data_IF_595393631227
#
_entry.id   IF_595393631227
#
_cell.length_a   1.000
_cell.length_b   1.000
_cell.length_c   1.000
_cell.angle_alpha   90.00
_cell.angle_beta   90.00
_cell.angle_gamma   90.00
#
_symmetry.space_group_name_H-M   'P 1'
#
loop_
_entity.id
_entity.type
_entity.pdbx_description
1 polymer ?
#
# COMPACT_ATOMS: atom_id res chain seq x y z
N UNK A 1 8.16 -34.98 2.62
CA UNK A 1 7.89 -33.83 3.35
C UNK A 1 8.53 -32.87 2.52
N UNK A 2 8.07 -31.75 1.64
CA UNK A 2 8.66 -31.07 1.08
C UNK A 2 8.65 -29.96 2.06
N UNK A 3 9.98 -29.45 2.19
CA UNK A 3 9.83 -27.69 2.84
C UNK A 3 9.73 -26.99 2.20
N UNK A 4 8.19 -26.21 2.39
CA UNK A 4 7.68 -25.09 2.37
C UNK A 4 8.78 -24.06 2.12
N UNK A 5 9.47 -23.27 0.89
CA UNK A 5 10.24 -22.41 1.47
C UNK A 5 9.18 -20.86 1.60
N UNK A 6 9.43 -20.73 2.91
CA UNK A 6 8.79 -19.44 3.03
C UNK A 6 9.43 -18.62 2.25
N UNK A 7 8.63 -17.75 1.46
CA UNK A 7 9.08 -16.40 0.85
C UNK A 7 9.52 -15.47 1.60
N UNK A 8 10.51 -15.54 1.55
CA UNK A 8 11.39 -14.98 2.79
C UNK A 8 11.25 -13.08 2.30
N UNK A 9 10.54 -12.86 2.98
CA UNK A 9 10.53 -10.73 2.63
C UNK A 9 11.37 -10.23 2.57
N UNK A 10 11.67 -9.14 1.64
CA UNK A 10 12.44 -7.63 2.18
C UNK A 10 12.66 -6.77 2.77
N UNK A 11 13.41 -5.60 2.76
CA UNK A 11 13.31 -4.91 3.28
C UNK A 11 12.08 -4.06 2.64
N UNK A 12 12.00 -4.25 1.50
CA UNK A 12 11.00 -3.49 0.92
C UNK A 12 9.50 -4.23 0.31
N UNK A 13 9.36 -5.92 0.30
CA UNK A 13 8.24 -6.31 -0.06
C UNK A 13 8.59 -7.40 1.03
N UNK A 14 7.44 -7.39 1.33
CA UNK A 14 6.57 -8.19 2.27
C UNK A 14 5.43 -9.34 1.47
N UNK A 15 5.70 -10.51 0.75
CA UNK A 15 4.65 -11.43 -0.14
C UNK A 15 3.75 -11.97 0.96
N UNK A 16 2.34 -12.19 0.56
CA UNK A 16 1.35 -12.81 1.40
C UNK A 16 0.44 -13.81 -0.03
N UNK A 17 1.19 -15.34 -0.11
CA UNK A 17 0.39 -15.73 -1.63
C UNK A 17 -0.97 -16.22 -0.36
N UNK A 18 -2.07 -15.84 -1.67
CA UNK A 18 -3.53 -16.21 -1.19
C UNK A 18 -4.32 -14.83 -0.89
N UNK A 19 -3.28 -13.72 -0.76
CA UNK A 19 -3.65 -12.45 -0.33
C UNK A 19 -4.82 -11.65 -1.70
N UNK A 20 -5.33 -10.83 -1.28
CA UNK A 20 -6.53 -10.02 -2.50
C UNK A 20 -6.12 -8.85 -2.02
N UNK A 21 -5.45 -8.37 -1.02
CA UNK A 21 -5.67 -7.08 -0.04
C UNK A 21 -3.97 -6.58 -0.44
N UNK A 22 -3.38 -5.67 -0.89
CA UNK A 22 -2.09 -4.85 -0.90
C UNK A 22 -1.53 -3.63 -0.46
N UNK A 23 -0.93 -3.28 0.51
CA UNK A 23 -0.50 -1.86 0.55
C UNK A 23 1.00 -1.61 -0.26
N UNK A 24 0.83 -0.21 -0.66
CA UNK A 24 2.39 0.25 -1.41
C UNK A 24 2.28 1.37 -0.40
N UNK A 25 3.80 1.39 -0.29
CA UNK A 25 4.08 2.46 0.35
C UNK A 25 5.25 3.17 -0.54
N UNK A 26 6.13 4.52 -0.08
CA UNK A 26 6.74 5.03 -0.83
C UNK A 26 8.42 4.10 -0.87
N UNK A 27 8.73 4.44 -0.36
CA UNK A 27 10.60 3.42 0.18
C UNK A 27 10.99 2.58 1.39
N UNK A 28 11.88 1.89 1.64
CA UNK A 28 12.03 1.45 2.59
C UNK A 28 13.02 2.46 3.26
N UNK A 29 13.01 3.28 4.27
CA UNK A 29 13.75 3.61 5.23
C UNK A 29 14.91 2.79 6.14
N UNK A 30 15.69 3.52 7.35
CA UNK A 30 16.61 3.05 8.08
C UNK A 30 15.84 1.91 9.20
N UNK A 31 14.93 1.93 9.46
CA UNK A 31 14.19 1.06 10.50
C UNK A 31 13.86 -0.01 9.70
N UNK A 32 13.29 -0.10 8.06
CA UNK A 32 13.36 -1.27 7.60
C UNK A 32 14.37 -2.15 6.74
N UNK A 33 15.31 -0.92 6.44
CA UNK A 33 17.07 -1.43 6.39
C UNK A 33 17.62 -2.23 7.54
N UNK A 34 17.21 -2.04 9.01
CA UNK A 34 18.09 -2.53 10.09
C UNK A 34 16.83 -3.77 10.56
N UNK A 35 15.77 -3.66 10.42
CA UNK A 35 14.77 -4.86 10.70
C UNK A 35 14.28 -5.81 9.67
N UNK A 36 14.54 -5.54 8.14
CA UNK A 36 14.82 -6.29 7.70
C UNK A 36 12.89 -7.11 6.51
N UNK A 37 12.35 -5.99 7.34
CA UNK A 37 10.86 -6.24 6.26
C UNK A 37 10.26 -4.65 6.14
N UNK A 38 9.24 -4.51 5.58
CA UNK A 38 8.78 -3.29 4.56
C UNK A 38 8.14 -2.59 6.45
N UNK A 39 7.78 -1.30 6.31
CA UNK A 39 7.35 -0.61 7.13
C UNK A 39 7.54 -1.00 8.55
N UNK A 40 8.57 -1.33 9.68
CA UNK A 40 9.24 -1.66 10.22
C UNK A 40 8.91 -0.63 12.07
N UNK A 41 9.19 0.48 11.60
CA UNK A 41 8.27 1.55 12.62
C UNK A 41 7.45 1.68 12.96
N UNK A 42 7.20 3.55 13.24
CA UNK A 42 5.86 4.03 13.35
C UNK A 42 5.00 4.07 12.25
N UNK A 43 5.87 3.93 10.71
CA UNK A 43 4.45 3.48 9.87
C UNK A 43 4.09 2.10 10.00
N UNK A 44 4.74 1.21 10.57
CA UNK A 44 3.59 -0.09 11.02
C UNK A 44 2.73 -0.04 12.14
N UNK A 45 3.50 0.67 12.99
CA UNK A 45 2.37 1.14 13.99
C UNK A 45 1.21 1.75 13.98
N UNK A 46 1.32 2.91 12.85
CA UNK A 46 0.24 3.43 12.25
C UNK A 46 -0.88 2.54 11.59
N UNK A 47 0.15 1.24 10.53
CA UNK A 47 -0.18 0.38 9.65
C UNK A 47 -1.25 -0.51 10.72
N UNK A 48 -0.71 -0.88 11.93
CA UNK A 48 -1.36 -2.26 12.55
C UNK A 48 -2.72 -1.44 13.33
N UNK A 49 -2.87 -0.36 13.81
CA UNK A 49 -3.80 0.53 14.22
C UNK A 49 -4.87 0.70 13.59
N UNK A 50 -4.68 1.10 12.11
CA UNK A 50 -5.67 1.14 11.03
C UNK A 50 -6.61 -0.31 10.30
N UNK A 51 -4.99 -1.27 10.37
CA UNK A 51 -5.72 -2.57 10.12
C UNK A 51 -6.70 -3.35 10.64
N UNK A 52 -6.83 -3.15 12.22
CA UNK A 52 -7.82 -3.15 13.49
C UNK A 52 -9.11 -2.63 13.05
N UNK A 53 -9.16 -1.26 13.00
CA UNK A 53 -10.33 -0.57 12.03
C UNK A 53 -11.25 -1.38 10.76
N UNK A 54 -9.94 -1.06 9.70
CA UNK A 54 -9.99 -1.93 8.64
C UNK A 54 -11.12 -2.85 8.74
N UNK A 55 -10.63 -3.72 9.48
CA UNK A 55 -10.74 -5.42 9.09
C UNK A 55 -11.92 -4.94 9.73
N UNK A 56 -12.50 -4.72 11.21
CA UNK A 56 -14.19 -4.46 12.08
C UNK A 56 -14.79 -4.37 11.22
N UNK A 57 -14.80 -3.06 9.96
CA UNK A 57 -15.86 -2.15 9.23
C UNK A 57 -15.74 -2.84 7.97
N UNK A 58 -14.64 -3.63 7.07
CA UNK A 58 -14.83 -4.79 5.86
C UNK A 58 -13.92 -5.52 5.72
N UNK A 59 -14.16 -6.64 6.58
CA UNK A 59 -13.46 -7.67 6.86
C UNK A 59 -13.54 -8.76 5.25
N UNK A 60 -14.61 -8.48 4.42
CA UNK A 60 -14.21 -9.14 2.95
C UNK A 60 -12.53 -8.27 2.14
N UNK A 61 -12.36 -7.38 2.18
CA UNK A 61 -11.71 -6.25 1.71
C UNK A 61 -10.56 -6.68 2.53
N UNK A 62 -10.66 -6.54 3.87
CA UNK A 62 -9.39 -6.64 4.79
C UNK A 62 -9.41 -7.94 5.82
N UNK A 63 -9.19 -8.87 5.23
CA UNK A 63 -9.41 -10.33 5.95
C UNK A 63 -8.87 -10.72 7.17
N UNK A 64 -8.00 -9.80 7.80
CA UNK A 64 -7.06 -10.10 8.93
C UNK A 64 -6.84 -8.25 9.25
N UNK A 65 -6.58 -8.66 10.78
CA UNK A 65 -6.62 -7.73 11.99
C UNK A 65 -4.69 -7.33 11.68
N UNK A 66 -4.03 -8.30 11.04
CA UNK A 66 -2.39 -8.34 11.18
C UNK A 66 -1.67 -7.96 9.82
N UNK A 67 -0.82 -7.44 9.47
CA UNK A 67 -0.28 -7.93 8.23
C UNK A 67 0.38 -8.45 8.28
N UNK A 68 0.44 -9.39 8.46
CA UNK A 68 0.93 -11.01 8.02
C UNK A 68 -0.08 -11.53 7.05
N UNK A 69 -1.28 -10.80 7.08
CA UNK A 69 -2.19 -11.38 5.84
C UNK A 69 -2.31 -10.24 4.81
N UNK A 70 -1.69 -10.04 4.64
CA UNK A 70 -1.09 -8.68 3.46
C UNK A 70 -0.45 -8.66 2.58
N UNK A 71 -0.24 -8.53 1.14
CA UNK A 71 0.84 -8.26 0.83
C UNK A 71 1.05 -6.88 0.82
N UNK A 72 2.70 -6.11 1.24
CA UNK A 72 2.60 -4.79 1.82
C UNK A 72 4.34 -4.82 0.74
N UNK A 73 3.71 -3.59 0.21
CA UNK A 73 5.54 -3.25 -0.83
C UNK A 73 5.80 -1.79 -0.77
N UNK A 74 6.69 -1.80 -1.43
CA UNK A 74 7.45 -0.17 -1.84
C UNK A 74 7.24 0.03 -3.03
N UNK A 75 6.89 1.66 -3.43
CA UNK A 75 7.08 1.36 -4.71
C UNK A 75 8.06 1.98 -5.30
N UNK A 76 9.32 1.95 -4.64
CA UNK A 76 11.03 2.02 -4.18
C UNK A 76 11.35 0.95 -3.43
N UNK A 77 12.33 0.05 -4.27
CA UNK A 77 12.89 -1.11 -3.51
C UNK A 77 14.17 -0.55 -2.55
N UNK A 78 14.99 0.42 -3.21
CA UNK A 78 15.85 0.87 -2.56
C UNK A 78 15.70 1.63 -1.46
N UNK A 79 16.60 1.45 -0.29
CA UNK A 79 16.44 2.19 1.36
C UNK A 79 16.65 3.80 1.05
N UNK A 80 16.33 4.67 1.64
CA UNK A 80 16.14 5.89 1.59
C UNK A 80 16.32 6.33 2.90
N UNK A 81 17.58 7.05 3.69
CA UNK A 81 17.34 7.60 4.48
C UNK A 81 18.14 9.01 4.31
N UNK A 82 18.39 10.04 5.19
CA UNK A 82 19.58 11.69 5.11
C UNK A 82 20.83 10.53 5.40
N UNK A 83 20.96 10.12 6.07
CA UNK A 83 22.14 9.53 6.67
C UNK A 83 23.22 8.74 5.38
N UNK A 84 22.29 8.02 5.06
CA UNK A 84 22.99 7.06 3.57
C UNK A 84 22.85 7.85 2.80
N UNK A 85 21.87 8.28 1.94
CA UNK A 85 21.68 8.89 0.79
C UNK A 85 21.49 10.42 0.89
N UNK A 86 21.59 11.29 1.42
CA UNK A 86 21.24 12.44 1.64
C UNK A 86 20.16 12.94 1.04
N UNK A 87 19.11 12.10 1.04
CA UNK A 87 17.50 12.48 1.18
C UNK A 87 16.82 11.49 1.65
N UNK A 88 15.73 11.44 2.19
CA UNK A 88 14.35 10.74 2.95
C UNK A 88 13.04 9.93 1.73
N UNK A 89 13.67 10.00 0.75
CA UNK A 89 12.19 9.81 -0.52
C UNK A 89 13.42 9.68 -1.95
N UNK A 90 12.61 8.37 -2.64
CA UNK A 90 13.01 8.51 -4.34
C UNK A 90 12.84 10.13 -4.85
N UNK A 91 13.03 10.16 -6.27
CA UNK A 91 12.48 11.34 -7.13
C UNK A 91 11.55 10.32 -7.64
N UNK A 92 10.88 11.50 -8.38
CA UNK A 92 9.53 10.92 -9.27
C UNK A 92 10.14 9.93 -10.74
N UNK A 93 11.27 10.30 -10.69
CA UNK A 93 11.91 9.71 -12.39
C UNK A 93 12.12 8.38 -11.70
N UNK A 94 12.54 8.04 -10.72
CA UNK A 94 13.24 6.85 -10.52
C UNK A 94 12.02 5.81 -10.01
N UNK A 95 11.16 6.47 -9.28
CA UNK A 95 9.99 5.52 -9.13
C UNK A 95 9.26 5.69 -10.55
N UNK A 96 9.11 5.55 -11.28
CA UNK A 96 8.34 5.73 -12.77
C UNK A 96 9.42 5.29 -13.63
N UNK A 97 10.53 4.75 -13.28
CA UNK A 97 11.38 4.19 -13.79
C UNK A 97 10.82 2.37 -14.86
N UNK A 98 10.85 2.07 -15.59
CA UNK A 98 10.26 0.82 -16.40
C UNK A 98 10.47 -0.21 -15.76
N UNK A 99 11.90 -0.33 -15.21
CA UNK A 99 12.12 -1.99 -14.70
C UNK A 99 11.94 -1.86 -13.39
N UNK A 100 11.39 -0.53 -12.50
CA UNK A 100 10.83 -0.68 -11.21
C UNK A 100 9.26 -0.79 -11.18
N UNK A 101 8.79 -0.12 -12.43
CA UNK A 101 6.96 -0.50 -12.79
C UNK A 101 6.97 -1.86 -12.82
N UNK A 102 7.55 -2.41 -13.83
CA UNK A 102 7.80 -4.56 -14.20
C UNK A 102 7.59 -4.99 -12.69
N UNK A 103 8.76 -4.74 -11.63
CA UNK A 103 8.68 -5.28 -10.59
C UNK A 103 7.75 -5.51 -9.55
N UNK A 104 7.30 -3.85 -9.42
CA UNK A 104 5.80 -3.68 -8.62
C UNK A 104 4.67 -4.10 -9.45
N UNK A 105 4.47 -4.39 -10.36
CA UNK A 105 3.69 -4.84 -11.08
C UNK A 105 3.79 -6.42 -10.84
N UNK A 106 4.69 -6.84 -10.81
CA UNK A 106 4.87 -8.02 -10.25
C UNK A 106 4.05 -8.25 -9.02
N UNK A 107 4.96 -7.51 -7.95
CA UNK A 107 4.55 -8.01 -6.45
C UNK A 107 3.05 -7.68 -6.27
N UNK A 108 2.81 -6.91 -6.83
CA UNK A 108 1.35 -6.76 -6.92
C UNK A 108 0.02 -7.29 -8.21
N UNK A 109 0.70 -8.57 -8.64
CA UNK A 109 0.35 -9.56 -9.10
C UNK A 109 -1.22 -10.33 -8.51
N UNK A 110 -2.39 -9.97 -8.90
CA UNK A 110 -3.52 -11.40 -8.35
C UNK A 110 -4.53 -10.50 -7.40
N UNK A 111 -3.51 -8.93 -7.24
CA UNK A 111 -4.66 -8.33 -6.02
C UNK A 111 -5.65 -7.89 -6.31
N UNK A 112 -7.21 -7.84 -5.57
CA UNK A 112 -8.04 -7.77 -6.16
C UNK A 112 -8.19 -5.65 -5.72
N UNK A 113 -7.45 -5.57 -4.46
CA UNK A 113 -7.61 -4.09 -3.55
C UNK A 113 -6.26 -3.82 -3.30
N UNK A 114 -6.12 -2.62 -3.86
CA UNK A 114 -4.70 -2.21 -3.25
C UNK A 114 -4.91 -0.58 -2.66
N UNK A 115 -4.22 -0.62 -1.59
CA UNK A 115 -3.96 0.90 -1.06
C UNK A 115 -2.85 1.52 -0.98
N UNK A 116 -2.70 2.44 -1.73
CA UNK A 116 -1.44 3.06 -1.96
C UNK A 116 -0.96 4.18 -0.73
N UNK A 117 0.18 4.51 -0.27
CA UNK A 117 0.27 5.51 0.63
C UNK A 117 1.50 6.38 0.42
N UNK A 118 0.98 8.11 0.23
CA UNK A 118 1.82 8.76 -0.29
C UNK A 118 1.86 9.13 -1.86
N UNK A 119 2.42 10.28 -2.28
CA UNK A 119 2.46 11.01 -3.34
C UNK A 119 2.79 10.13 -4.81
N UNK A 120 4.35 9.77 -4.04
CA UNK A 120 5.02 8.93 -4.96
C UNK A 120 4.60 7.83 -5.38
N UNK A 121 3.63 6.62 -4.54
CA UNK A 121 3.54 5.26 -4.25
C UNK A 121 2.00 5.80 -5.24
N UNK A 122 1.41 6.60 -5.33
CA UNK A 122 0.20 6.81 -6.20
C UNK A 122 0.93 7.34 -7.86
N UNK A 123 1.79 8.20 -7.76
CA UNK A 123 2.19 8.03 -8.86
C UNK A 123 2.74 6.81 -9.92
N UNK A 124 3.36 6.13 -8.82
CA UNK A 124 3.96 4.42 -9.68
C UNK A 124 2.79 3.70 -10.18
N UNK A 125 1.49 4.07 -8.98
CA UNK A 125 0.16 2.79 -8.97
C UNK A 125 -0.37 3.28 -10.11
N UNK A 126 -0.47 4.64 -10.33
CA UNK A 126 -1.44 5.52 -11.34
C UNK A 126 -0.14 5.01 -12.90
N UNK A 127 1.46 5.08 -12.93
CA UNK A 127 1.35 4.86 -14.09
C UNK A 127 1.46 2.77 -14.44
N UNK A 128 1.23 2.20 -13.77
CA UNK A 128 0.84 0.58 -13.78
C UNK A 128 -0.55 0.71 -14.36
N UNK A 129 -1.62 1.33 -13.82
CA UNK A 129 -3.29 1.97 -13.95
C UNK A 129 -3.04 2.06 -16.03
N UNK A 130 -2.21 2.82 -15.92
CA UNK A 130 -2.68 3.74 -17.55
C UNK A 130 -1.55 2.65 -18.52
N UNK A 131 -0.50 1.86 -18.23
CA UNK A 131 -0.03 0.71 -18.97
C UNK A 131 -0.99 -0.37 -18.61
N UNK A 132 -1.67 -0.30 -18.86
CA UNK A 132 -2.81 -1.91 -18.06
C UNK A 132 -1.88 -2.54 -17.44
N UNK A 133 -1.22 -2.63 -16.58
CA UNK A 133 -0.18 -3.76 -15.64
C UNK A 133 -0.64 -3.99 -14.34
N UNK A 134 -2.14 -3.65 -14.09
CA UNK A 134 -2.81 -3.26 -12.81
C UNK A 134 -4.09 -3.01 -13.34
N UNK A 135 -4.41 -4.49 -12.98
CA UNK A 135 -6.07 -4.72 -12.92
C UNK A 135 -6.74 -4.83 -11.11
N UNK A 136 -6.68 -3.96 -10.38
CA UNK A 136 -7.16 -3.75 -9.09
C UNK A 136 -7.75 -2.62 -8.62
N UNK A 137 -8.59 -2.53 -7.80
CA UNK A 137 -9.99 -1.54 -7.21
C UNK A 137 -8.36 -0.85 -6.42
N UNK A 138 -8.02 0.28 -6.52
CA UNK A 138 -7.44 1.04 -6.14
C UNK A 138 -7.60 2.57 -5.24
N UNK A 139 -7.42 2.52 -4.07
CA UNK A 139 -7.52 3.60 -3.03
C UNK A 139 -6.24 4.48 -2.61
N UNK A 140 -6.21 5.77 -3.14
CA UNK A 140 -4.69 6.32 -2.69
C UNK A 140 -4.82 7.07 -1.54
N UNK A 141 -4.45 7.12 -0.67
CA UNK A 141 -4.77 7.98 0.76
C UNK A 141 -2.76 8.94 0.96
N UNK A 142 -2.92 9.26 2.26
CA UNK A 142 -1.74 9.60 2.92
C UNK A 142 -0.04 8.49 3.21
N UNK A 143 0.20 8.74 3.61
CA UNK A 143 1.32 7.94 4.18
C UNK A 143 1.12 8.06 5.53
N UNK A 144 1.30 6.60 5.90
CA UNK A 144 1.02 6.24 7.31
C UNK A 144 2.12 6.88 8.51
N UNK A 145 2.82 7.68 7.98
CA UNK A 145 4.13 8.22 9.07
C UNK A 145 3.68 8.97 9.84
N UNK A 146 4.18 9.25 10.78
CA UNK A 146 3.89 10.03 12.09
C UNK A 146 3.29 11.76 11.61
N UNK A 147 4.66 12.08 10.61
CA UNK A 147 4.33 13.49 10.15
C UNK A 147 2.98 13.49 9.39
N UNK A 148 2.81 12.27 8.71
CA UNK A 148 2.06 12.78 7.67
C UNK A 148 0.15 12.77 8.02
N UNK A 149 0.15 11.18 9.27
CA UNK A 149 -1.05 11.65 10.41
C UNK A 149 -1.21 12.31 10.79
N UNK A 150 0.05 13.38 11.77
CA UNK A 150 -0.06 14.24 11.99
C UNK A 150 -0.66 15.89 11.32
N UNK A 151 -0.55 15.51 10.11
CA UNK A 151 -0.99 16.78 8.82
C UNK A 151 -2.61 16.61 8.63
N UNK A 152 -3.36 15.70 9.49
CA UNK A 152 -4.83 15.06 9.02
C UNK A 152 -5.34 16.37 10.20
N UNK A 153 -6.08 17.66 9.98
CA UNK A 153 -6.89 18.38 10.78
C UNK A 153 -8.23 17.89 11.26
N UNK A 154 -8.64 17.05 10.40
CA UNK A 154 -9.94 17.18 10.65
C UNK A 154 -10.24 15.97 12.43
N UNK A 155 -9.39 16.01 12.47
CA UNK A 155 -9.50 15.20 14.17
C UNK A 155 -7.80 15.67 14.90
N UNK A 156 -8.64 15.85 16.22
CA UNK A 156 -7.57 16.89 17.90
C UNK A 156 -6.49 15.91 17.65
N UNK A 157 -6.90 14.45 17.95
CA UNK A 157 -5.74 13.36 18.13
C UNK A 157 -5.52 12.41 17.07
N UNK A 158 -4.26 11.11 17.49
CA UNK A 158 -4.00 10.45 16.55
C UNK A 158 -5.05 9.34 16.16
N UNK A 159 -6.05 8.75 17.03
CA UNK A 159 -7.08 7.91 16.60
C UNK A 159 -7.76 8.46 16.00
N UNK A 160 -8.35 9.60 16.22
CA UNK A 160 -9.40 10.38 15.45
C UNK A 160 -8.75 10.45 13.80
N UNK A 161 -7.41 10.89 13.59
CA UNK A 161 -7.03 10.96 12.53
C UNK A 161 -7.04 9.96 11.41
N UNK A 162 -6.62 8.47 12.24
CA UNK A 162 -6.23 7.49 11.55
C UNK A 162 -7.88 6.41 11.53
N UNK A 163 -8.78 7.09 12.20
CA UNK A 163 -9.81 6.99 12.12
C UNK A 163 -10.47 7.05 10.36
N UNK A 164 -10.57 8.57 10.53
CA UNK A 164 -10.75 9.25 9.14
C UNK A 164 -9.65 8.99 7.54
N UNK A 165 -8.43 8.73 8.12
CA UNK A 165 -7.86 8.40 7.03
C UNK A 165 -8.57 7.10 6.78
N UNK A 166 -8.91 5.97 7.37
CA UNK A 166 -9.94 5.01 7.19
C UNK A 166 -10.77 5.01 6.38
N UNK A 167 -11.58 5.87 7.10
CA UNK A 167 -12.95 6.20 6.04
C UNK A 167 -12.69 6.80 4.93
N UNK A 168 -11.54 7.42 4.41
CA UNK A 168 -11.29 7.62 3.12
C UNK A 168 -11.22 6.89 2.30
N UNK A 169 -9.96 5.53 3.09
CA UNK A 169 -9.79 4.32 2.01
C UNK A 169 -11.54 3.66 1.74
N UNK A 170 -12.25 3.34 2.71
CA UNK A 170 -13.08 2.42 2.51
C UNK A 170 -13.89 3.44 1.55
N UNK A 171 -13.83 4.46 1.98
CA UNK A 171 -15.07 5.69 0.77
C UNK A 171 -14.62 4.73 -0.86
N UNK A 172 -13.51 5.27 -1.00
CA UNK A 172 -12.85 5.33 -2.61
C UNK A 172 -13.02 3.75 -2.75
N UNK A 173 -12.80 2.50 -2.29
CA UNK A 173 -13.29 1.25 -2.60
C UNK A 173 -14.06 0.90 -2.64
N UNK A 174 -14.65 1.46 -2.19
CA UNK A 174 -16.42 1.61 -2.61
C UNK A 174 -16.99 2.46 -3.88
N UNK A 175 -16.81 3.34 -4.19
CA UNK A 175 -16.99 4.24 -5.32
C UNK A 175 -16.17 3.99 -6.63
N UNK A 176 -15.09 3.23 -6.50
CA UNK A 176 -14.83 2.43 -7.79
C UNK A 176 -15.80 1.07 -7.87
N UNK A 177 -15.85 0.25 -6.69
CA UNK A 177 -16.89 -0.98 -7.45
C UNK A 177 -18.21 -0.44 -7.76
N UNK A 178 -18.54 0.35 -7.78
CA UNK A 178 -19.79 1.01 -8.43
C UNK A 178 -19.73 0.95 -9.88
N UNK A 179 -17.86 1.57 -10.52
CA UNK A 179 -18.50 2.13 -12.09
C UNK A 179 -17.77 0.67 -12.47
N UNK A 180 -17.96 -0.17 -12.29
CA UNK A 180 -18.01 -1.50 -12.70
C UNK A 180 -19.27 -2.26 -13.15
N UNK A 181 -20.29 -2.02 -12.16
CA UNK A 181 -21.48 -2.90 -12.45
C UNK A 181 -22.24 -1.86 -13.20
N UNK A 182 -21.93 -0.92 -14.19
CA UNK A 182 -22.80 -0.68 -15.04
C UNK A 182 -22.71 -0.60 -16.68
N UNK A 183 -22.62 -1.79 -17.00
CA UNK A 183 -22.99 -2.30 -18.26
C UNK A 183 -24.43 -1.97 -18.30
N UNK A 184 -24.64 -1.20 -19.60
CA UNK A 184 -26.26 -0.74 -19.58
C UNK A 184 -26.46 -1.51 -21.09
N UNK A 185 -27.63 -2.18 -21.06
CA UNK A 185 -27.46 -3.05 -22.23
C UNK A 185 -27.73 -2.85 -24.40
N UNK A 186 -27.47 -4.52 -24.80
CA UNK A 186 -27.32 -4.32 -26.46
C UNK A 186 -28.58 -4.19 -26.71
N UNK A 187 -28.90 -2.96 -27.25
CA UNK A 187 -30.03 -2.79 -28.39
C UNK A 187 -29.79 -3.31 -29.71
N UNK A 188 -31.00 -4.03 -30.16
CA UNK A 188 -30.99 -4.16 -31.51
C UNK A 188 -31.09 -3.57 -32.76
#
# INVERSE_FOLDING_TARGET
MGRHRRDVGTVHWQPCPGAHTGFVFICPGRFEAQRGYPCAAGTGANLARVLLTLHERDPLRFSSPHRAGYVITNAWAQVEYPALTQRSVPTLAEVLQTANLERLAHELAGLRWVVVCGTLAHAAVHALRERGWLDAVVACERHLSQRSINGIRAAADTSGRLAHWCDSVLTQLTRCAVQVGGGMPAQA
#
